data_IF_164941740015
#
_entry.id   IF_164941740015
#
_cell.length_a   1.000
_cell.length_b   1.000
_cell.length_c   1.000
_cell.angle_alpha   90.00
_cell.angle_beta   90.00
_cell.angle_gamma   90.00
#
_symmetry.space_group_name_H-M   'P 1'
#
loop_
_entity.id
_entity.type
_entity.pdbx_description
1 polymer ?
#
# COMPACT_ATOMS: atom_id res chain seq x y z
N UNK A 1 6.74 4.40 -56.53
CA UNK A 1 5.61 5.04 -56.07
C UNK A 1 6.41 5.07 -54.40
N UNK A 2 7.07 6.29 -53.79
CA UNK A 2 7.83 6.27 -52.77
C UNK A 2 6.06 6.59 -51.70
N UNK A 3 5.78 5.94 -51.31
CA UNK A 3 4.73 5.94 -50.24
C UNK A 3 5.36 6.92 -48.95
N UNK A 4 4.57 7.97 -49.31
CA UNK A 4 5.48 9.05 -47.78
C UNK A 4 5.01 9.03 -46.72
N UNK A 5 5.26 8.47 -45.97
CA UNK A 5 5.25 7.63 -45.10
C UNK A 5 5.03 8.95 -43.70
N UNK A 6 5.52 10.58 -44.29
CA UNK A 6 5.85 11.11 -43.28
C UNK A 6 4.47 12.02 -42.77
N UNK A 7 3.35 11.82 -43.06
CA UNK A 7 2.59 12.36 -42.09
C UNK A 7 1.33 11.24 -41.66
N UNK A 8 1.65 10.61 -40.34
CA UNK A 8 0.69 9.92 -39.87
C UNK A 8 1.10 10.85 -38.65
N UNK A 9 -0.07 11.51 -38.54
CA UNK A 9 0.34 12.69 -36.79
C UNK A 9 -0.57 11.26 -35.83
N UNK A 10 0.64 10.65 -35.51
CA UNK A 10 0.64 9.53 -34.54
C UNK A 10 0.63 10.03 -33.25
N UNK A 11 -0.20 10.91 -32.57
CA UNK A 11 -0.20 11.27 -31.11
C UNK A 11 0.11 10.43 -30.08
N UNK A 12 1.22 10.08 -29.72
CA UNK A 12 1.63 9.34 -29.01
C UNK A 12 1.88 9.70 -27.81
N UNK A 13 1.25 9.00 -26.34
CA UNK A 13 0.94 9.72 -25.13
C UNK A 13 2.46 9.06 -24.88
N UNK A 14 3.16 10.39 -23.98
CA UNK A 14 4.54 10.29 -22.73
C UNK A 14 3.50 9.41 -21.52
N UNK A 15 4.68 8.59 -21.05
CA UNK A 15 4.18 8.70 -19.65
C UNK A 15 5.74 8.49 -18.53
N UNK A 16 5.29 9.88 -17.84
CA UNK A 16 6.11 10.00 -16.85
C UNK A 16 5.45 9.18 -15.40
N UNK A 17 6.71 8.54 -15.00
CA UNK A 17 6.92 8.34 -13.54
C UNK A 17 7.88 8.89 -12.45
N UNK A 18 7.10 9.50 -11.31
CA UNK A 18 7.62 10.16 -10.49
C UNK A 18 7.33 10.46 -9.23
N UNK A 19 8.69 9.72 -8.27
CA UNK A 19 8.76 9.51 -7.11
C UNK A 19 9.90 10.33 -6.78
N UNK A 20 9.21 11.64 -5.62
CA UNK A 20 9.99 11.67 -4.63
C UNK A 20 10.33 11.91 -2.92
N UNK A 21 11.44 10.84 -3.25
CA UNK A 21 12.10 10.64 -2.02
C UNK A 21 12.67 11.31 -1.35
N UNK A 22 12.11 10.93 0.31
CA UNK A 22 12.50 11.63 1.49
C UNK A 22 14.34 11.32 1.54
N UNK A 23 15.05 11.37 1.79
CA UNK A 23 16.74 11.33 2.22
C UNK A 23 17.21 11.46 3.37
N UNK A 24 16.59 12.13 4.17
CA UNK A 24 17.02 12.06 5.33
C UNK A 24 16.07 11.85 6.34
N UNK A 25 16.14 11.37 7.37
CA UNK A 25 15.93 10.48 8.91
C UNK A 25 14.71 9.65 8.38
N UNK A 26 14.98 8.62 7.23
CA UNK A 26 13.77 7.73 7.21
C UNK A 26 14.08 6.86 8.11
N UNK A 27 12.09 6.78 8.79
CA UNK A 27 11.92 5.52 9.85
C UNK A 27 12.58 4.42 9.37
N UNK A 28 12.55 3.29 10.43
CA UNK A 28 12.80 1.82 10.17
C UNK A 28 12.00 1.21 10.74
N UNK A 29 11.10 0.17 10.01
CA UNK A 29 10.35 -0.51 10.43
C UNK A 29 11.03 -2.21 11.19
N UNK A 30 10.58 -2.24 12.47
CA UNK A 30 11.04 -3.35 12.97
C UNK A 30 9.56 -4.40 14.09
N UNK A 31 8.52 -3.82 13.72
CA UNK A 31 7.92 -4.38 14.36
C UNK A 31 6.57 -4.09 13.58
N UNK A 32 5.15 -4.69 13.80
CA UNK A 32 4.25 -4.26 13.54
C UNK A 32 3.52 -2.51 13.98
N UNK A 33 4.26 -2.71 15.39
CA UNK A 33 4.25 -1.03 16.24
C UNK A 33 4.43 -0.58 15.97
N UNK A 34 5.91 -0.76 15.27
CA UNK A 34 6.16 0.42 14.29
C UNK A 34 5.76 0.83 13.19
N UNK A 35 5.26 0.25 12.43
CA UNK A 35 4.68 0.30 11.44
C UNK A 35 2.78 0.72 11.44
N UNK A 36 2.41 0.46 12.67
CA UNK A 36 1.47 1.00 13.23
C UNK A 36 1.60 2.68 13.60
N UNK A 37 2.38 2.86 14.47
CA UNK A 37 2.76 4.31 15.24
C UNK A 37 3.35 5.41 13.27
N UNK A 38 4.06 4.75 12.61
CA UNK A 38 4.05 5.53 11.34
C UNK A 38 3.16 5.91 10.29
N UNK A 39 1.59 4.49 10.41
CA UNK A 39 0.68 4.97 9.48
C UNK A 39 -0.45 5.59 9.86
N UNK A 40 -0.61 5.14 10.98
CA UNK A 40 -1.72 5.87 12.28
C UNK A 40 -1.87 7.46 11.91
N UNK A 41 -0.66 8.29 11.90
CA UNK A 41 -0.61 9.61 11.78
C UNK A 41 -1.05 10.37 9.83
N UNK A 42 -1.10 9.20 9.47
CA UNK A 42 -1.18 9.37 8.24
C UNK A 42 -2.39 9.16 7.57
N UNK A 43 -3.76 8.95 8.53
CA UNK A 43 -5.12 9.29 8.47
C UNK A 43 -5.28 10.57 8.87
N UNK A 44 -6.37 10.83 8.36
CA UNK A 44 -6.94 11.98 7.88
C UNK A 44 -7.54 12.55 9.87
N UNK A 45 -6.61 13.37 10.58
CA UNK A 45 -7.34 13.24 11.95
C UNK A 45 -9.35 13.48 11.77
N UNK A 46 -9.44 12.50 13.00
CA UNK A 46 -11.03 12.84 13.34
C UNK A 46 -11.87 12.08 12.49
N UNK A 47 -11.49 11.22 11.43
CA UNK A 47 -11.70 10.14 10.24
C UNK A 47 -11.79 8.59 10.56
N UNK A 48 -10.77 8.05 11.29
CA UNK A 48 -10.65 7.10 11.34
C UNK A 48 -11.48 6.24 11.89
N UNK A 49 -12.67 6.32 12.92
CA UNK A 49 -13.84 5.97 12.88
C UNK A 49 -15.19 5.80 12.18
N UNK A 50 -14.97 6.38 10.90
CA UNK A 50 -16.17 6.23 10.42
C UNK A 50 -15.96 6.24 8.67
N UNK A 51 -14.39 6.15 8.81
CA UNK A 51 -13.91 6.19 7.25
C UNK A 51 -12.66 4.96 7.01
N UNK A 52 -13.08 4.14 6.26
CA UNK A 52 -12.02 2.96 5.90
C UNK A 52 -10.97 3.45 4.70
N UNK A 53 -9.99 3.35 5.41
CA UNK A 53 -8.41 3.98 4.26
C UNK A 53 -7.78 2.64 3.79
N UNK A 54 -6.82 1.85 2.91
CA UNK A 54 -6.61 1.19 2.65
C UNK A 54 -4.86 2.06 2.36
N UNK A 55 -3.85 1.59 2.98
CA UNK A 55 -2.73 2.14 2.82
C UNK A 55 -1.47 1.30 2.54
N UNK A 56 -0.48 1.02 1.82
CA UNK A 56 0.08 0.87 1.80
C UNK A 56 1.81 1.60 2.59
N UNK A 57 2.50 0.65 3.17
CA UNK A 57 4.11 1.10 3.39
C UNK A 57 4.61 0.66 2.38
N UNK A 58 6.00 1.40 1.42
CA UNK A 58 7.22 0.88 1.38
C UNK A 58 8.30 1.00 1.61
N UNK A 59 9.45 -0.34 1.52
CA UNK A 59 10.21 -0.62 2.86
C UNK A 59 11.59 -0.87 1.33
N UNK A 60 12.81 -0.14 1.46
CA UNK A 60 13.75 -1.11 0.59
C UNK A 60 14.34 -2.64 1.91
N UNK A 61 15.48 -2.75 1.24
CA UNK A 61 15.71 -3.86 1.58
C UNK A 61 17.00 -3.99 3.21
N UNK A 62 16.73 -2.62 4.14
CA UNK A 62 17.45 -2.09 5.43
C UNK A 62 16.13 -2.29 6.30
N UNK A 63 14.51 -2.41 5.75
CA UNK A 63 13.99 -2.02 6.34
C UNK A 63 12.92 -0.86 6.66
N UNK A 64 14.12 0.20 5.97
CA UNK A 64 13.66 1.72 5.92
C UNK A 64 12.70 2.51 5.26
N UNK A 65 11.33 2.96 5.28
CA UNK A 65 10.63 3.31 4.95
C UNK A 65 11.08 4.16 3.51
N UNK A 66 10.63 4.29 2.89
CA UNK A 66 10.70 4.51 1.08
C UNK A 66 9.63 5.50 1.44
N UNK A 67 8.49 5.27 1.52
CA UNK A 67 7.15 6.42 1.48
C UNK A 67 6.08 5.62 1.96
N UNK A 68 4.80 6.16 1.68
CA UNK A 68 3.27 5.53 1.56
C UNK A 68 2.49 6.11 0.50
N UNK A 69 1.55 5.61 0.56
CA UNK A 69 0.50 5.80 -0.18
C UNK A 69 -0.81 4.87 0.34
N UNK A 70 -2.02 5.90 0.06
CA UNK A 70 -3.58 5.62 0.21
C UNK A 70 -4.13 5.31 -0.68
N UNK A 71 -4.05 3.94 -0.79
CA UNK A 71 -4.42 2.82 -2.25
C UNK A 71 -6.28 3.43 -2.83
N UNK A 72 -6.98 3.40 -1.69
CA UNK A 72 -8.31 3.62 -1.22
C UNK A 72 -9.12 4.53 -0.30
N UNK A 73 -9.76 5.13 -0.07
CA UNK A 73 -10.89 5.48 0.99
C UNK A 73 -12.09 5.35 0.60
N UNK A 74 -12.69 4.33 1.25
CA UNK A 74 -14.48 3.90 1.52
C UNK A 74 -15.20 4.67 1.91
N UNK A 75 -16.68 4.17 2.38
CA UNK A 75 -17.53 4.42 3.13
C UNK A 75 -17.43 3.77 4.13
N UNK A 76 -18.35 3.44 4.73
CA UNK A 76 -18.38 2.67 6.66
C UNK A 76 -17.93 1.54 6.33
N UNK A 77 -18.26 0.71 5.48
CA UNK A 77 -18.29 -0.63 5.71
C UNK A 77 -17.20 -1.18 4.35
N UNK A 78 -16.74 -0.46 3.41
CA UNK A 78 -16.07 -1.18 2.20
C UNK A 78 -15.06 -0.17 1.74
N UNK A 79 -14.38 -0.68 1.09
CA UNK A 79 -13.24 0.00 0.10
C UNK A 79 -12.87 -1.01 -1.07
N UNK A 80 -12.61 -0.27 -1.76
CA UNK A 80 -12.28 -1.10 -3.45
C UNK A 80 -10.80 -0.90 -3.40
N UNK A 81 -10.11 -1.88 -3.31
CA UNK A 81 -8.33 -1.71 -3.35
C UNK A 81 -8.28 -2.75 -5.37
N UNK A 82 -6.93 -1.99 -5.69
CA UNK A 82 -6.71 -2.50 -6.94
C UNK A 82 -5.35 -2.60 -6.62
N UNK A 83 -5.09 -3.92 -6.81
CA UNK A 83 -3.45 -4.62 -6.64
C UNK A 83 -2.90 -4.00 -7.69
N UNK A 84 -2.96 -3.43 -8.86
CA UNK A 84 -1.80 -2.89 -9.78
C UNK A 84 -1.64 -1.50 -9.16
N UNK A 85 -2.40 -0.86 -8.46
CA UNK A 85 -2.13 0.21 -8.04
C UNK A 85 -1.04 0.53 -7.06
N UNK A 86 -0.73 -0.64 -6.30
CA UNK A 86 -0.10 -1.17 -5.34
C UNK A 86 1.13 -1.42 -5.72
N UNK A 87 1.12 -2.31 -6.97
CA UNK A 87 2.68 -2.86 -7.32
C UNK A 87 2.98 -1.72 -8.75
N UNK A 88 2.45 -0.83 -9.18
CA UNK A 88 3.00 0.44 -9.77
C UNK A 88 3.52 1.22 -8.85
N UNK A 89 3.02 1.56 -7.33
CA UNK A 89 3.51 2.07 -6.60
C UNK A 89 4.43 1.39 -6.28
N UNK A 90 4.96 0.29 -5.64
CA UNK A 90 6.03 -0.27 -5.14
C UNK A 90 7.19 -0.67 -6.70
N UNK A 91 7.34 -0.48 -7.42
CA UNK A 91 8.20 -0.46 -8.77
C UNK A 91 8.39 0.90 -8.61
N UNK A 92 7.47 1.91 -9.00
CA UNK A 92 7.94 3.29 -8.36
C UNK A 92 9.22 3.76 -7.59
N UNK A 93 8.70 3.27 -6.23
CA UNK A 93 9.76 3.24 -5.02
C UNK A 93 10.87 2.89 -5.00
N UNK A 94 11.19 1.38 -6.04
CA UNK A 94 12.17 0.49 -6.07
C UNK A 94 11.99 -0.48 -4.77
N UNK A 95 10.73 -0.58 -3.99
CA UNK A 95 10.64 -1.22 -2.96
C UNK A 95 10.74 -2.33 -3.03
N UNK A 96 11.42 -3.29 -1.92
CA UNK A 96 11.92 -4.72 -1.97
C UNK A 96 10.54 -5.74 -1.09
N UNK A 97 9.95 -4.33 -0.27
CA UNK A 97 8.96 -4.96 1.19
C UNK A 97 7.91 -3.85 1.18
N UNK A 98 6.35 -4.60 1.95
CA UNK A 98 5.49 -3.83 1.54
C UNK A 98 5.01 -4.17 2.91
N UNK A 99 4.10 -3.61 3.66
CA UNK A 99 3.48 -3.52 4.57
C UNK A 99 1.81 -2.89 4.23
N UNK A 100 0.92 -3.64 4.62
CA UNK A 100 -0.51 -3.43 4.05
C UNK A 100 -1.13 -2.88 5.45
N UNK A 101 -2.18 -1.86 4.99
CA UNK A 101 -2.76 -1.44 6.43
C UNK A 101 -3.88 -1.03 6.05
N UNK A 102 -4.97 -1.47 6.76
CA UNK A 102 -6.35 -0.89 6.31
C UNK A 102 -7.21 -0.50 8.70
N UNK A 103 -8.16 0.19 8.08
CA UNK A 103 -8.26 0.72 9.12
C UNK A 103 -10.42 0.27 8.86
N UNK A 104 -10.40 -0.37 10.25
CA UNK A 104 -11.78 -0.87 10.69
C UNK A 104 -12.61 0.15 11.64
N UNK A 105 -13.27 1.46 10.86
CA UNK A 105 -14.16 2.33 11.93
C UNK A 105 -14.85 1.54 12.37
N UNK A 106 -15.76 0.72 12.62
CA UNK A 106 -16.31 -0.08 13.79
C UNK A 106 -15.41 -0.32 14.87
N UNK A 107 -14.13 -0.25 15.15
CA UNK A 107 -13.01 -0.42 15.99
C UNK A 107 -12.98 -2.44 16.13
N UNK A 108 -13.38 -3.01 15.19
CA UNK A 108 -13.38 -4.50 15.51
C UNK A 108 -12.21 -4.92 15.05
N UNK A 109 -10.90 -5.15 15.11
CA UNK A 109 -9.25 -5.82 14.82
C UNK A 109 -9.55 -6.90 14.03
N UNK A 110 -10.92 -7.55 14.24
CA UNK A 110 -10.97 -9.19 13.97
C UNK A 110 -11.37 -9.30 12.16
N UNK A 111 -10.03 -9.97 11.05
CA UNK A 111 -9.88 -9.81 9.94
C UNK A 111 -11.19 -10.25 9.47
N UNK A 112 -11.65 -9.77 8.27
CA UNK A 112 -13.15 -10.64 7.40
C UNK A 112 -12.26 -11.35 6.89
N UNK A 113 -13.24 -11.99 6.21
CA UNK A 113 -12.87 -13.46 4.93
C UNK A 113 -12.22 -12.16 3.84
N UNK A 114 -12.70 -11.21 3.33
CA UNK A 114 -12.43 -10.58 2.31
C UNK A 114 -10.73 -9.91 2.60
N UNK A 115 -10.61 -9.15 3.57
CA UNK A 115 -9.40 -8.99 4.32
C UNK A 115 -8.41 -9.94 3.89
N UNK A 116 -8.64 -11.68 4.43
CA UNK A 116 -7.53 -12.24 4.39
C UNK A 116 -7.39 -12.90 2.52
N UNK A 117 -8.60 -12.80 1.96
CA UNK A 117 -8.89 -13.12 0.18
C UNK A 117 -8.00 -11.84 -0.43
N UNK A 118 -8.13 -10.48 -0.20
CA UNK A 118 -7.41 -9.38 -0.67
C UNK A 118 -5.84 -9.50 -0.37
N UNK A 119 -5.78 -9.71 0.69
CA UNK A 119 -4.06 -10.22 1.64
C UNK A 119 -4.01 -11.28 1.10
N UNK A 120 -3.94 -12.36 0.50
CA UNK A 120 -3.50 -13.40 -0.26
C UNK A 120 -3.12 -12.81 -1.78
N UNK A 121 -4.61 -12.35 -2.35
CA UNK A 121 -4.25 -11.94 -3.62
C UNK A 121 -2.97 -10.70 -3.81
N UNK A 122 -2.69 -9.91 -2.98
CA UNK A 122 -1.81 -9.18 -3.29
C UNK A 122 -0.27 -9.52 -2.70
N UNK A 123 -0.18 -10.62 -2.08
CA UNK A 123 0.90 -11.07 -1.70
C UNK A 123 1.69 -12.12 -2.73
N UNK A 124 0.66 -12.97 -3.47
CA UNK A 124 0.78 -13.44 -4.44
C UNK A 124 1.09 -12.71 -5.83
N UNK A 125 0.45 -11.71 -6.24
CA UNK A 125 0.75 -11.09 -6.97
C UNK A 125 2.47 -9.97 -6.91
N UNK A 126 2.32 -9.52 -5.85
CA UNK A 126 4.11 -8.91 -5.27
C UNK A 126 4.67 -10.18 -4.90
N UNK A 127 4.62 -11.24 -4.95
CA UNK A 127 5.96 -11.90 -5.12
C UNK A 127 6.11 -12.63 -6.62
N UNK A 128 5.51 -12.41 -7.67
CA UNK A 128 6.29 -12.51 -9.07
C UNK A 128 6.91 -11.29 -9.53
N UNK A 129 7.13 -9.92 -8.80
CA UNK A 129 7.78 -9.04 -8.53
C UNK A 129 8.93 -9.11 -8.15
N UNK A 130 9.04 -10.27 -7.34
CA UNK A 130 9.97 -10.48 -6.05
C UNK A 130 9.86 -9.25 -4.81
N UNK A 131 8.84 -8.63 -4.70
CA UNK A 131 8.49 -8.07 -3.70
C UNK A 131 7.91 -8.80 -2.51
N UNK A 132 8.26 -8.81 -1.32
CA UNK A 132 7.66 -9.14 -0.16
C UNK A 132 6.53 -8.54 0.44
N UNK A 133 5.76 -9.32 0.96
CA UNK A 133 4.71 -8.53 1.52
C UNK A 133 4.39 -8.85 3.41
N UNK A 134 5.13 -7.67 3.72
CA UNK A 134 5.64 -8.79 5.45
C UNK A 134 4.43 -8.60 6.34
N UNK A 135 3.91 -7.79 6.41
CA UNK A 135 2.44 -8.12 7.05
C UNK A 135 1.30 -6.79 6.76
N UNK A 136 -0.22 -7.73 7.21
CA UNK A 136 -1.35 -6.75 6.82
C UNK A 136 -1.28 -6.13 8.26
N UNK A 137 -1.87 -5.16 8.53
CA UNK A 137 -2.03 -4.63 9.91
C UNK A 137 -3.69 -3.68 9.59
N UNK A 138 -4.38 -4.58 10.76
CA UNK A 138 -5.90 -3.67 10.72
C UNK A 138 -5.53 -2.41 11.96
N UNK A 139 -6.38 -1.28 11.85
CA UNK A 139 -5.75 -0.55 12.33
C UNK A 139 -7.28 0.41 13.36
N UNK A 140 -7.38 0.45 14.40
CA UNK A 140 -8.15 1.73 15.24
C UNK A 140 -7.47 2.16 15.73
N UNK A 141 -8.19 3.50 15.98
CA UNK A 141 -7.69 4.98 16.79
C UNK A 141 -6.62 4.54 18.18
N UNK A 142 -6.56 3.19 18.23
CA UNK A 142 -6.12 2.92 19.92
C UNK A 142 -5.11 1.87 19.81
N UNK A 143 -5.31 0.89 18.50
CA UNK A 143 -4.43 -0.33 18.66
C UNK A 143 -4.57 -0.94 17.38
N UNK A 144 -4.27 -2.12 17.13
CA UNK A 144 -4.06 -2.85 15.97
C UNK A 144 -4.03 -4.42 16.02
N UNK A 145 -4.27 -5.14 14.85
CA UNK A 145 -3.79 -6.16 14.96
C UNK A 145 -3.10 -6.73 13.68
N UNK A 146 -2.19 -7.36 13.75
CA UNK A 146 -1.42 -7.92 12.97
C UNK A 146 -1.26 -9.45 12.15
N UNK A 147 -1.60 -9.69 11.06
CA UNK A 147 -1.74 -11.04 10.41
C UNK A 147 -0.52 -11.74 10.39
N UNK A 148 0.74 -11.30 10.19
CA UNK A 148 1.95 -11.93 10.71
C UNK A 148 2.46 -11.58 12.42
N UNK A 149 1.75 -11.53 13.32
CA UNK A 149 1.84 -11.77 14.50
C UNK A 149 1.61 -12.85 14.77
N UNK A 150 -0.20 -12.56 14.64
CA UNK A 150 -0.99 -13.61 14.63
C UNK A 150 -0.94 -15.04 13.67
N UNK A 151 -0.15 -15.12 13.24
CA UNK A 151 0.56 -16.26 12.01
C UNK A 151 -0.95 -16.33 10.78
N UNK A 152 -1.13 -15.48 10.22
CA UNK A 152 -2.46 -15.34 9.53
C UNK A 152 -2.11 -14.82 7.89
N UNK A 153 -0.83 -14.51 8.16
CA UNK A 153 -0.38 -13.58 6.80
C UNK A 153 -0.07 -14.68 5.66
#
# INVERSE_FOLDING_TARGET
LIIDVMNLDYKVGEVELTYKPTTRNRSKVYSAADAFQILLPTCKEGTIDYKEYFKVLFLNQANQVLGYTQISEGGITETSVDVRMILQAALLTNSVSLILAHNHPSGNLKPSTLDIELTRCIKEAAKLMRINVLDHIIMTSESYYSFSDEGTL
#
